data_IF_775679847248
#
_entry.id   IF_775679847248
#
_cell.length_a   1.000
_cell.length_b   1.000
_cell.length_c   1.000
_cell.angle_alpha   90.00
_cell.angle_beta   90.00
_cell.angle_gamma   90.00
#
_symmetry.space_group_name_H-M   'P 1'
#
loop_
_entity.id
_entity.type
_entity.pdbx_description
1 polymer ?
#
# COMPACT_ATOMS: atom_id res chain seq x y z
N UNK A 1 25.73 14.46 23.65
CA UNK A 1 25.05 14.74 22.44
C UNK A 1 24.76 13.15 21.64
N UNK A 2 23.64 12.75 22.11
CA UNK A 2 23.01 11.81 21.07
C UNK A 2 22.13 12.17 19.83
N UNK A 3 23.21 12.48 18.99
CA UNK A 3 22.57 11.98 17.51
C UNK A 3 22.05 10.75 17.24
N UNK A 4 20.54 11.11 17.68
CA UNK A 4 19.80 9.75 17.19
C UNK A 4 20.08 9.23 15.30
N UNK A 5 21.17 8.30 15.15
CA UNK A 5 20.80 7.88 14.11
C UNK A 5 19.71 7.50 13.23
N UNK A 6 18.68 8.02 12.81
CA UNK A 6 17.54 7.21 12.51
C UNK A 6 17.55 6.91 11.10
N UNK A 7 19.05 6.65 10.69
CA UNK A 7 19.66 6.63 9.55
C UNK A 7 19.86 4.31 9.40
N UNK A 8 19.40 4.19 10.61
CA UNK A 8 19.94 2.81 10.42
C UNK A 8 18.92 1.86 9.63
N UNK A 9 19.11 1.54 8.27
CA UNK A 9 18.32 1.39 7.54
C UNK A 9 17.45 -0.36 8.55
N UNK A 10 16.68 -1.38 8.49
CA UNK A 10 16.18 -1.74 9.33
C UNK A 10 16.59 -3.09 8.63
N UNK A 11 17.73 -3.83 9.01
CA UNK A 11 18.40 -5.32 8.81
C UNK A 11 17.12 -6.22 8.13
N UNK A 12 17.43 -6.30 6.53
CA UNK A 12 16.28 -7.27 6.01
C UNK A 12 15.05 -6.63 5.40
N UNK A 13 14.74 -5.31 5.84
CA UNK A 13 13.76 -4.60 4.86
C UNK A 13 13.75 -4.55 3.66
N UNK A 14 12.84 -5.34 2.98
CA UNK A 14 12.76 -4.90 1.53
C UNK A 14 13.36 -3.88 0.58
N UNK A 15 12.89 -2.61 1.02
CA UNK A 15 12.59 -1.30 0.17
C UNK A 15 13.83 -0.12 1.56
N UNK A 16 14.48 -0.83 2.42
CA UNK A 16 15.48 0.01 3.05
C UNK A 16 16.37 1.32 2.25
N UNK A 17 16.91 0.46 0.88
CA UNK A 17 17.87 1.39 0.23
C UNK A 17 17.18 2.60 -0.24
N UNK A 18 16.01 1.83 -1.12
CA UNK A 18 15.38 2.69 -1.78
C UNK A 18 14.71 4.00 -0.99
N UNK A 19 14.39 3.70 0.02
CA UNK A 19 13.37 4.47 1.19
C UNK A 19 14.54 5.46 1.61
N UNK A 20 15.69 5.06 2.20
CA UNK A 20 16.79 5.75 2.58
C UNK A 20 17.06 6.89 1.28
N UNK A 21 17.27 6.80 -0.09
CA UNK A 21 17.63 7.43 -1.14
C UNK A 21 16.48 8.30 -1.37
N UNK A 22 15.11 8.28 -1.26
CA UNK A 22 14.06 8.95 -1.35
C UNK A 22 14.14 10.29 0.01
N UNK A 23 14.30 9.74 0.69
CA UNK A 23 14.90 10.71 2.05
C UNK A 23 16.29 11.49 1.57
N UNK A 24 17.42 10.94 1.09
CA UNK A 24 18.69 11.84 1.17
C UNK A 24 18.09 12.46 -0.14
N UNK A 25 17.67 12.31 -1.18
CA UNK A 25 17.43 12.86 -2.17
C UNK A 25 16.29 14.38 -2.36
N UNK A 26 15.60 14.62 -0.59
CA UNK A 26 14.30 15.53 -0.32
C UNK A 26 13.33 14.96 -1.24
N UNK A 27 13.29 13.71 -1.20
CA UNK A 27 11.67 13.24 -2.27
C UNK A 27 10.52 13.35 -1.09
N UNK A 28 10.69 13.16 -0.18
CA UNK A 28 9.45 13.39 0.79
C UNK A 28 9.50 14.86 0.84
N UNK A 29 8.06 15.58 -0.24
CA UNK A 29 7.93 17.04 0.04
C UNK A 29 6.74 17.73 -0.19
N UNK A 30 7.01 18.53 1.18
CA UNK A 30 5.57 18.79 1.60
C UNK A 30 4.85 19.67 0.85
N UNK A 31 5.39 20.19 -0.59
CA UNK A 31 4.53 20.93 -1.49
C UNK A 31 4.17 20.59 -2.62
N UNK A 32 4.49 19.29 -2.25
CA UNK A 32 3.72 18.15 -3.61
C UNK A 32 2.26 17.91 -3.74
N UNK A 33 2.00 18.89 -4.86
CA UNK A 33 0.22 18.83 -4.85
C UNK A 33 0.34 18.07 -6.70
N UNK A 34 -1.31 17.65 -6.47
CA UNK A 34 -1.66 16.98 -7.58
C UNK A 34 -1.33 17.71 -8.65
N UNK A 35 -1.88 17.09 -9.92
CA UNK A 35 -2.12 18.06 -11.10
C UNK A 35 -3.33 18.41 -11.00
N UNK A 36 -3.91 19.95 -11.57
CA UNK A 36 -5.59 19.71 -11.07
C UNK A 36 -6.77 19.16 -12.44
N UNK A 37 -5.39 19.15 -13.67
CA UNK A 37 -6.18 18.79 -14.86
C UNK A 37 -6.05 16.94 -15.33
N UNK A 38 -5.63 16.35 -14.20
CA UNK A 38 -5.25 14.74 -14.14
C UNK A 38 -5.84 13.97 -12.59
N UNK A 39 -6.19 12.63 -13.00
CA UNK A 39 -7.00 12.09 -12.42
C UNK A 39 -5.60 11.64 -11.48
N UNK A 40 -6.07 11.72 -10.09
CA UNK A 40 -5.69 10.78 -8.99
C UNK A 40 -6.28 9.47 -8.77
N UNK A 41 -5.22 9.07 -9.19
CA UNK A 41 -5.78 6.97 -9.12
C UNK A 41 -5.51 6.64 -7.69
N UNK A 42 -5.85 5.17 -7.63
CA UNK A 42 -5.92 4.72 -5.65
C UNK A 42 -5.98 3.26 -6.54
N UNK A 43 -4.40 3.03 -5.61
CA UNK A 43 -3.74 1.25 -5.29
C UNK A 43 -4.70 1.14 -4.16
N UNK A 44 -5.17 0.08 -4.43
CA UNK A 44 -5.82 -0.86 -3.06
C UNK A 44 -5.23 -1.86 -2.61
N UNK A 45 -4.84 -2.19 -1.18
CA UNK A 45 -4.48 -3.42 -0.79
C UNK A 45 -5.49 -3.83 0.09
N UNK A 46 -6.44 -4.93 -0.11
CA UNK A 46 -7.63 -5.02 0.66
C UNK A 46 -7.49 -6.51 1.46
N UNK A 47 -7.33 -6.18 2.92
CA UNK A 47 -7.04 -6.91 3.56
C UNK A 47 -8.42 -7.77 3.65
N UNK A 48 -8.57 -8.93 4.37
CA UNK A 48 -9.31 -9.67 5.00
C UNK A 48 -9.92 -9.30 6.26
N UNK A 49 -8.53 -9.80 7.16
CA UNK A 49 -8.20 -9.83 8.69
C UNK A 49 -7.07 -8.98 8.68
N UNK A 50 -6.56 -8.79 8.22
CA UNK A 50 -5.55 -7.52 8.11
C UNK A 50 -5.87 -6.21 7.77
N UNK A 51 -5.10 -5.27 7.37
CA UNK A 51 -5.64 -3.39 7.29
C UNK A 51 -5.93 -3.67 5.37
N UNK A 52 -6.98 -2.79 5.24
CA UNK A 52 -7.31 -2.81 3.96
C UNK A 52 -6.59 -1.09 3.75
N UNK A 53 -5.57 -1.02 2.96
CA UNK A 53 -4.95 0.00 2.42
C UNK A 53 -5.17 0.63 1.12
N UNK A 54 -5.03 2.03 0.92
CA UNK A 54 -5.60 3.06 -0.45
C UNK A 54 -4.43 4.20 -0.52
N UNK A 55 -3.77 3.79 -1.33
CA UNK A 55 -3.00 4.91 -1.66
C UNK A 55 -3.05 5.80 -2.66
N UNK A 56 -2.89 6.94 -2.60
CA UNK A 56 -3.49 8.08 -4.25
C UNK A 56 -2.35 8.64 -4.53
N UNK A 57 -2.37 8.31 -5.95
CA UNK A 57 -1.25 8.80 -6.79
C UNK A 57 -1.73 9.32 -7.79
N UNK A 58 -0.44 9.83 -8.81
CA UNK A 58 -0.35 10.92 -10.10
C UNK A 58 0.36 9.88 -11.02
N UNK A 59 0.92 9.75 -12.21
CA UNK A 59 2.10 9.60 -12.96
C UNK A 59 2.40 10.57 -13.54
N UNK A 60 3.22 11.46 -13.86
CA UNK A 60 3.32 12.64 -14.15
C UNK A 60 5.04 12.44 -14.56
N UNK A 61 5.02 12.86 -16.16
CA UNK A 61 6.46 12.57 -16.75
C UNK A 61 7.44 11.98 -16.29
N UNK A 62 6.88 10.88 -16.26
CA UNK A 62 7.89 9.59 -15.78
C UNK A 62 7.76 9.26 -14.32
N UNK A 63 7.46 10.55 -13.61
CA UNK A 63 7.48 9.83 -12.38
C UNK A 63 6.02 9.67 -11.56
N UNK A 64 6.20 8.72 -9.99
CA UNK A 64 4.94 8.93 -9.60
C UNK A 64 4.68 9.62 -8.41
N UNK A 65 3.86 10.45 -8.49
CA UNK A 65 3.66 11.82 -7.29
C UNK A 65 2.53 11.02 -5.78
N UNK A 66 2.70 10.67 -4.85
CA UNK A 66 2.32 9.73 -3.85
C UNK A 66 1.62 10.60 -3.03
N UNK A 67 0.42 11.34 -3.26
CA UNK A 67 -0.53 12.81 -2.54
C UNK A 67 -0.93 12.15 -1.21
N UNK A 68 -1.43 10.21 -1.21
CA UNK A 68 -1.84 10.27 0.41
C UNK A 68 -1.82 8.42 0.62
N UNK A 69 -2.13 8.49 1.75
CA UNK A 69 -2.54 6.99 2.46
C UNK A 69 -3.36 6.68 3.20
N UNK A 70 -4.25 5.91 3.17
CA UNK A 70 -5.11 5.46 4.56
C UNK A 70 -5.34 4.29 4.61
N UNK A 71 -5.16 3.77 5.77
CA UNK A 71 -5.12 2.41 6.30
C UNK A 71 -5.67 2.50 7.96
N UNK A 72 -6.66 1.24 7.46
CA UNK A 72 -7.44 0.55 8.70
C UNK A 72 -7.97 -0.82 8.41
N UNK A 73 -8.72 -1.03 9.55
CA UNK A 73 -9.40 -2.60 9.78
C UNK A 73 -10.47 -2.74 10.21
N UNK A 74 -11.54 -3.95 9.90
CA UNK A 74 -12.86 -4.08 10.51
C UNK A 74 -13.98 -3.18 10.00
N UNK A 75 -13.84 -1.98 9.00
CA UNK A 75 -14.83 -1.74 8.18
C UNK A 75 -15.21 -2.56 7.03
N UNK A 76 -16.45 -1.59 6.68
CA UNK A 76 -17.11 -2.16 5.28
C UNK A 76 -16.15 -1.10 4.38
N UNK A 77 -16.21 -1.78 2.53
CA UNK A 77 -16.02 -0.93 1.65
C UNK A 77 -16.68 0.16 1.34
N UNK A 78 -17.87 0.27 1.82
CA UNK A 78 -18.98 1.93 1.85
C UNK A 78 -18.21 2.59 2.80
N UNK A 79 -17.37 2.58 4.23
CA UNK A 79 -16.48 3.19 4.73
C UNK A 79 -15.54 4.17 4.04
N UNK A 80 -14.53 2.97 2.70
CA UNK A 80 -13.69 3.04 1.79
C UNK A 80 -13.93 4.25 1.02
N UNK A 81 -15.03 4.29 0.67
CA UNK A 81 -15.41 5.14 -0.51
C UNK A 81 -15.98 6.14 -0.33
N UNK A 82 -16.38 6.55 0.96
CA UNK A 82 -16.77 7.36 1.83
C UNK A 82 -15.28 8.66 1.66
N UNK A 83 -14.29 7.73 2.68
CA UNK A 83 -12.95 8.62 2.39
C UNK A 83 -12.37 8.64 1.16
N UNK A 84 -12.64 8.03 -0.17
CA UNK A 84 -12.45 8.32 -0.78
C UNK A 84 -13.14 10.19 -1.78
N UNK A 85 -14.20 9.76 -1.62
CA UNK A 85 -14.88 10.60 -1.92
C UNK A 85 -14.69 12.38 -1.45
N UNK A 86 -14.44 12.09 0.29
CA UNK A 86 -14.20 13.37 1.22
C UNK A 86 -12.69 13.55 0.44
N UNK A 87 -11.28 12.39 0.72
CA UNK A 87 -10.42 12.98 0.12
C UNK A 87 -10.29 13.80 -1.45
N UNK A 88 -10.88 13.33 -2.22
CA UNK A 88 -11.04 13.87 -3.37
C UNK A 88 -11.98 15.23 -3.61
N UNK A 89 -13.11 15.45 -2.44
CA UNK A 89 -13.41 16.97 -2.24
C UNK A 89 -12.89 17.74 -1.84
N UNK A 90 -11.77 17.42 -0.25
CA UNK A 90 -11.10 18.27 0.41
C UNK A 90 -9.55 18.82 -0.46
N UNK A 91 -9.34 18.30 -1.41
CA UNK A 91 -8.02 18.36 -2.28
C UNK A 91 -8.18 18.57 -3.74
N UNK A 92 -9.78 18.75 -4.26
CA UNK A 92 -10.33 19.20 -5.30
C UNK A 92 -9.83 18.10 -6.57
N UNK A 93 -9.29 16.97 -6.20
CA UNK A 93 -9.30 15.87 -7.24
C UNK A 93 -10.20 15.48 -8.04
N UNK A 94 -9.55 15.31 -9.36
CA UNK A 94 -10.29 14.61 -9.81
C UNK A 94 -10.07 12.83 -9.75
N UNK A 95 -11.28 12.26 -9.73
CA UNK A 95 -11.58 10.45 -9.18
C UNK A 95 -10.89 10.22 -10.47
N UNK A 96 -9.74 8.96 -10.23
CA UNK A 96 -9.35 7.52 -11.23
C UNK A 96 -9.84 6.89 -11.11
N UNK A 97 -8.80 6.05 -11.75
CA UNK A 97 -8.97 4.35 -11.57
C UNK A 97 -8.66 4.08 -10.19
N UNK A 98 -9.14 2.87 -9.57
CA UNK A 98 -8.55 1.95 -8.73
C UNK A 98 -8.35 1.00 -8.94
N UNK A 99 -7.29 0.66 -8.97
CA UNK A 99 -6.30 -0.42 -8.93
C UNK A 99 -6.60 -1.76 -7.94
N UNK A 100 -7.32 -2.43 -7.86
CA UNK A 100 -7.29 -3.53 -7.00
C UNK A 100 -7.01 -4.68 -7.20
N UNK A 101 -6.45 -5.61 -6.40
CA UNK A 101 -5.82 -7.11 -6.47
C UNK A 101 -6.64 -7.83 -7.20
N UNK A 102 -6.33 -9.31 -7.67
CA UNK A 102 -6.93 -9.84 -8.66
C UNK A 102 -7.90 -10.79 -7.73
N UNK A 103 -7.97 -11.02 -6.27
CA UNK A 103 -9.14 -11.95 -6.14
C UNK A 103 -10.21 -10.57 -5.43
N UNK A 104 -10.16 -9.45 -5.59
CA UNK A 104 -11.49 -8.84 -5.90
C UNK A 104 -12.33 -9.19 -6.53
N UNK A 105 -12.26 -10.04 -7.25
CA UNK A 105 -13.16 -10.72 -8.13
C UNK A 105 -14.19 -11.88 -7.49
N UNK A 106 -13.61 -12.27 -6.25
CA UNK A 106 -13.96 -13.56 -5.60
C UNK A 106 -15.49 -12.86 -4.88
N UNK A 107 -16.37 -13.96 -5.07
CA UNK A 107 -18.03 -13.73 -4.30
C UNK A 107 -17.81 -13.46 -2.94
N UNK A 108 -18.68 -12.55 -2.26
CA UNK A 108 -18.67 -13.02 -1.32
C UNK A 108 -20.01 -13.64 -0.86
N UNK A 109 -19.48 -14.82 0.20
CA UNK A 109 -20.74 -15.74 0.82
C UNK A 109 -22.29 -14.38 1.60
N UNK A 110 -21.88 -13.66 1.76
CA UNK A 110 -23.33 -12.73 2.15
C UNK A 110 -23.96 -12.00 1.65
N UNK A 111 -23.48 -11.59 0.09
CA UNK A 111 -24.19 -10.71 -0.16
C UNK A 111 -24.11 -11.40 -2.15
N UNK A 112 -23.51 -12.50 -1.78
CA UNK A 112 -23.40 -13.10 -3.84
C UNK A 112 -22.97 -12.43 -4.50
N UNK A 113 -22.11 -10.98 -4.14
CA UNK A 113 -21.48 -10.00 -5.30
C UNK A 113 -19.71 -10.51 -4.71
N UNK A 114 -19.38 -9.67 -5.91
CA UNK A 114 -18.07 -9.78 -6.37
C UNK A 114 -17.15 -7.88 -5.04
N UNK A 115 -16.58 -8.00 -4.53
CA UNK A 115 -15.65 -7.17 -4.31
C UNK A 115 -15.89 -5.53 -5.31
N UNK A 116 -15.60 -6.05 -6.70
CA UNK A 116 -15.91 -5.28 -7.56
C UNK A 116 -16.72 -4.96 -7.82
N UNK A 117 -18.03 -5.29 -8.00
CA UNK A 117 -18.96 -4.97 -8.31
C UNK A 117 -19.71 -4.21 -7.00
N UNK A 118 -19.49 -4.33 -5.91
CA UNK A 118 -20.10 -3.63 -5.01
C UNK A 118 -19.23 -1.93 -4.96
N UNK A 119 -18.06 -2.18 -5.01
CA UNK A 119 -17.06 -0.59 -5.48
C UNK A 119 -17.90 0.43 -6.66
N UNK A 120 -17.76 -0.76 -7.71
CA UNK A 120 -18.84 0.05 -8.36
C UNK A 120 -20.25 0.85 -8.48
N UNK A 121 -20.79 -0.06 -7.40
CA UNK A 121 -22.19 0.23 -6.88
C UNK A 121 -22.21 1.64 -6.01
N UNK A 122 -20.93 1.88 -5.67
CA UNK A 122 -20.62 2.74 -4.36
C UNK A 122 -19.96 3.99 -5.51
N UNK A 123 -19.89 4.03 -6.54
CA UNK A 123 -19.17 5.06 -7.34
C UNK A 123 -17.74 4.46 -7.89
N UNK A 124 -17.10 4.22 -7.36
CA UNK A 124 -15.51 3.70 -7.50
C UNK A 124 -15.53 3.13 -8.65
N UNK A 125 -14.30 3.42 -9.37
CA UNK A 125 -13.93 2.57 -10.36
C UNK A 125 -12.89 1.47 -10.65
N UNK A 126 -13.19 -0.10 -10.18
CA UNK A 126 -12.13 -0.74 -9.76
C UNK A 126 -11.73 -1.18 -11.19
N UNK A 127 -10.16 -1.80 -11.25
CA UNK A 127 -9.94 -2.14 -11.88
C UNK A 127 -8.99 -3.25 -11.70
N UNK A 128 -8.80 -4.58 -12.45
CA UNK A 128 -8.29 -5.82 -11.36
C UNK A 128 -6.49 -5.76 -11.91
N UNK A 129 -5.67 -5.19 -11.24
CA UNK A 129 -4.20 -5.58 -11.60
C UNK A 129 -4.31 -7.15 -11.73
N UNK A 130 -3.09 -7.70 -12.62
CA UNK A 130 -2.82 -9.07 -12.80
C UNK A 130 -2.22 -9.81 -11.54
N UNK A 131 -2.27 -10.97 -11.68
CA UNK A 131 -1.38 -11.43 -10.15
C UNK A 131 -0.32 -11.84 -10.23
N UNK A 132 0.45 -10.65 -9.66
CA UNK A 132 1.96 -11.19 -9.55
C UNK A 132 2.59 -11.91 -8.30
N UNK A 133 3.63 -13.02 -8.46
CA UNK A 133 3.87 -13.18 -7.60
C UNK A 133 4.91 -12.54 -5.89
N UNK A 134 4.82 -12.70 -5.10
CA UNK A 134 5.34 -12.09 -4.22
C UNK A 134 6.45 -11.16 -4.57
N UNK A 135 7.39 -12.22 -5.02
CA UNK A 135 8.55 -11.49 -5.32
C UNK A 135 9.01 -10.69 -6.59
N UNK A 136 8.03 -10.68 -7.30
CA UNK A 136 7.68 -9.74 -8.78
C UNK A 136 7.26 -8.49 -8.30
N UNK A 137 6.45 -8.50 -7.43
CA UNK A 137 5.61 -7.48 -6.35
C UNK A 137 6.66 -6.42 -5.97
N UNK A 138 7.50 -7.20 -4.83
CA UNK A 138 8.48 -6.76 -4.36
C UNK A 138 9.40 -5.72 -5.54
N UNK A 139 9.95 -6.54 -6.58
CA UNK A 139 10.79 -6.11 -7.18
C UNK A 139 10.30 -4.97 -8.30
N UNK A 140 8.66 -5.32 -8.32
CA UNK A 140 8.15 -3.99 -8.99
C UNK A 140 8.13 -2.59 -8.42
N UNK A 141 7.83 -2.78 -7.08
CA UNK A 141 8.17 -1.48 -6.04
C UNK A 141 9.35 -1.35 -6.12
N UNK A 142 10.53 -2.04 -5.83
CA UNK A 142 11.96 -1.90 -6.42
C UNK A 142 12.06 -0.34 -7.27
N UNK A 143 11.64 -1.04 -8.20
CA UNK A 143 11.41 -0.13 -9.65
C UNK A 143 10.71 1.00 -9.66
N UNK A 144 10.02 1.17 -8.74
CA UNK A 144 8.89 2.17 -8.80
C UNK A 144 9.37 3.24 -7.91
N UNK A 145 9.50 3.23 -6.50
CA UNK A 145 9.99 3.71 -5.54
C UNK A 145 11.32 4.94 -6.26
N UNK A 146 12.46 4.58 -7.11
CA UNK A 146 12.81 5.56 -7.76
C UNK A 146 12.36 6.71 -8.10
N UNK A 147 11.13 6.40 -8.77
CA UNK A 147 10.18 7.54 -9.82
C UNK A 147 9.69 8.48 -8.77
N UNK A 148 9.12 7.60 -7.33
CA UNK A 148 8.30 8.60 -6.48
C UNK A 148 8.50 9.90 -5.83
N UNK A 149 8.00 10.88 -5.81
CA UNK A 149 8.05 11.65 -4.71
C UNK A 149 6.46 11.75 -4.31
N UNK A 150 7.14 11.72 -3.07
CA UNK A 150 6.07 11.54 -1.94
C UNK A 150 5.83 12.05 -0.79
N UNK A 151 4.42 13.12 -0.78
CA UNK A 151 3.82 13.66 0.11
C UNK A 151 3.66 13.34 1.94
N UNK A 152 4.50 13.99 2.65
CA UNK A 152 4.94 13.73 4.03
C UNK A 152 3.14 13.00 4.73
N UNK A 153 2.11 13.82 4.37
CA UNK A 153 0.89 13.47 4.51
C UNK A 153 0.79 11.58 5.05
N UNK A 154 2.01 11.12 3.93
CA UNK A 154 1.48 9.33 3.61
C UNK A 154 2.69 8.92 5.35
N UNK A 155 2.74 9.27 6.19
CA UNK A 155 3.62 8.67 6.84
C UNK A 155 3.34 7.32 7.40
N UNK A 156 2.04 7.02 7.65
CA UNK A 156 1.96 6.11 8.31
C UNK A 156 2.41 5.30 7.11
N UNK A 157 2.12 4.69 5.46
CA UNK A 157 2.82 4.16 4.64
C UNK A 157 4.35 4.28 4.20
N UNK A 158 4.78 5.27 4.48
CA UNK A 158 6.04 5.54 4.70
C UNK A 158 6.54 4.41 5.64
N UNK A 159 6.41 4.72 6.62
CA UNK A 159 6.54 3.54 7.77
C UNK A 159 6.61 2.67 7.81
N UNK A 160 5.76 2.03 6.68
CA UNK A 160 5.50 0.95 6.59
C UNK A 160 6.03 0.05 5.22
N UNK A 161 6.56 0.92 4.51
CA UNK A 161 7.86 0.25 3.47
C UNK A 161 9.03 0.74 3.94
N UNK A 162 9.22 1.37 5.10
CA UNK A 162 10.66 1.14 5.83
C UNK A 162 11.10 -0.16 6.77
N UNK A 163 9.95 -0.26 6.80
CA UNK A 163 9.51 -1.72 8.09
C UNK A 163 9.14 -3.32 7.24
N UNK A 164 9.08 -3.00 6.30
CA UNK A 164 8.47 -4.21 5.17
C UNK A 164 9.76 -5.10 4.86
N UNK A 165 9.76 -6.22 5.80
CA UNK A 165 10.65 -7.30 6.43
C UNK A 165 9.66 -9.04 6.08
N UNK A 166 10.73 -9.73 6.02
CA UNK A 166 10.34 -11.16 6.36
C UNK A 166 10.15 -12.02 7.34
N UNK A 167 8.76 -11.28 8.28
CA UNK A 167 8.61 -12.15 9.58
C UNK A 167 8.69 -13.75 9.14
N UNK A 168 8.85 -14.50 7.96
CA UNK A 168 8.55 -15.86 8.03
C UNK A 168 9.29 -16.74 8.62
N UNK A 169 10.82 -16.40 8.89
CA UNK A 169 11.31 -17.59 9.84
C UNK A 169 11.16 -18.11 11.08
N UNK A 170 10.55 -17.24 11.67
CA UNK A 170 10.44 -17.46 13.25
C UNK A 170 9.13 -17.99 13.74
N UNK A 171 8.16 -18.35 12.79
CA UNK A 171 6.81 -19.00 12.57
C UNK A 171 7.46 -20.25 12.68
N UNK A 172 8.47 -20.68 11.22
CA UNK A 172 8.41 -21.79 11.02
C UNK A 172 9.34 -22.71 11.91
N UNK A 173 10.42 -22.32 12.82
CA UNK A 173 11.87 -22.12 13.74
C UNK A 173 10.90 -23.39 15.08
N UNK A 174 9.85 -22.13 15.11
CA UNK A 174 8.85 -22.43 16.24
C UNK A 174 7.48 -24.11 15.76
N UNK A 175 7.31 -23.75 14.79
CA UNK A 175 6.97 -25.37 14.18
C UNK A 175 7.04 -26.89 13.76
N UNK A 176 8.63 -26.47 13.54
CA UNK A 176 9.54 -27.84 13.67
C UNK A 176 10.33 -28.36 14.67
N UNK A 177 10.28 -27.42 15.76
CA UNK A 177 10.82 -27.45 17.02
C UNK A 177 9.41 -27.94 17.67
N UNK A 178 8.30 -27.52 17.90
CA UNK A 178 7.12 -28.62 18.45
C UNK A 178 7.20 -30.05 17.74
N UNK A 179 7.10 -30.42 16.31
CA UNK A 179 7.27 -31.16 15.85
C UNK A 179 8.33 -32.61 16.00
N UNK A 180 9.39 -31.84 16.26
CA UNK A 180 10.40 -32.69 16.87
C UNK A 180 10.12 -33.27 18.39
N UNK A 181 9.57 -32.28 19.21
CA UNK A 181 8.96 -32.42 20.67
C UNK A 181 8.37 -34.09 20.57
N UNK A 182 6.85 -33.59 19.66
CA UNK A 182 6.07 -34.63 19.55
C UNK A 182 6.40 -36.40 18.70
N UNK A 183 7.25 -36.52 18.43
CA UNK A 183 8.22 -37.76 17.83
C UNK A 183 9.14 -38.57 18.65
N UNK A 184 9.48 -37.85 19.94
CA UNK A 184 10.17 -38.33 20.79
C UNK A 184 9.76 -38.78 22.55
N UNK A 185 8.34 -39.01 22.30
CA UNK A 185 7.75 -39.75 23.49
C UNK A 185 7.08 -41.05 22.59
#
# INVERSE_FOLDING_TARGET
EYLCDFNAAILGAFYAREMLAIRNEGRIDATLEALPDRPVHRAWDIGVRDDTSIWWFQVVGGQVFILDCYSTNGVGIDHYAEVCEQRAAENGWISGTDFVPHDAKVREWGTGRTRVETMQGLGLKPQLVPNAGLLDGINAVRKTLPLCVIHPRTEQGISALEQYRREWEEKKKTSDQKKKRTTKK
#
